data_IF_420874167565
#
_entry.id   IF_420874167565
#
_cell.length_a   1.000
_cell.length_b   1.000
_cell.length_c   1.000
_cell.angle_alpha   90.00
_cell.angle_beta   90.00
_cell.angle_gamma   90.00
#
_symmetry.space_group_name_H-M   'P 1'
#
loop_
_entity.id
_entity.type
_entity.pdbx_description
1 polymer ?
#
# COMPACT_ATOMS: atom_id res chain seq x y z
N UNK A 1 13.35 15.23 17.30
CA UNK A 1 13.70 14.47 18.24
C UNK A 1 14.29 13.26 17.48
N UNK A 2 14.79 12.26 17.16
CA UNK A 2 15.35 11.31 15.97
C UNK A 2 14.87 10.00 15.86
N UNK A 3 12.77 10.12 16.29
CA UNK A 3 11.66 9.43 16.05
C UNK A 3 10.74 10.23 16.34
N UNK A 4 10.47 11.17 15.58
CA UNK A 4 9.43 12.05 15.51
C UNK A 4 8.61 11.25 14.36
N UNK A 5 7.24 11.44 14.05
CA UNK A 5 6.28 10.96 13.24
C UNK A 5 6.15 9.39 12.86
N UNK A 6 5.41 8.80 11.95
CA UNK A 6 4.73 7.71 11.87
C UNK A 6 6.03 6.15 11.49
N UNK A 7 6.86 7.02 10.46
CA UNK A 7 8.00 6.24 10.47
C UNK A 7 9.20 6.12 10.56
N UNK A 8 9.41 7.41 11.56
CA UNK A 8 10.48 7.46 12.71
C UNK A 8 10.44 6.54 13.70
N UNK A 9 9.18 6.39 14.48
CA UNK A 9 8.84 5.61 15.86
C UNK A 9 8.83 4.54 15.54
N UNK A 10 7.97 3.76 14.32
CA UNK A 10 7.86 2.49 14.08
C UNK A 10 9.27 2.01 13.53
N UNK A 11 10.41 2.41 13.02
CA UNK A 11 11.75 1.95 12.48
C UNK A 11 12.49 1.48 13.75
N UNK A 12 12.43 3.00 14.79
CA UNK A 12 13.16 3.28 16.44
C UNK A 12 12.66 1.21 16.44
N UNK A 13 11.57 1.55 16.70
CA UNK A 13 10.58 0.38 17.76
C UNK A 13 11.46 -1.41 17.01
N UNK A 14 10.89 -1.07 15.41
CA UNK A 14 10.93 -2.81 15.32
C UNK A 14 12.35 -2.98 15.06
N UNK A 15 13.30 -2.10 14.73
CA UNK A 15 14.33 -2.35 15.09
C UNK A 15 15.12 -2.52 16.45
N UNK A 16 14.32 -2.41 17.06
CA UNK A 16 14.68 -2.51 18.72
C UNK A 16 14.04 -4.06 19.11
N UNK A 17 12.81 -4.46 18.14
CA UNK A 17 12.88 -6.01 18.66
C UNK A 17 13.43 -6.80 17.66
N UNK A 18 13.42 -6.73 16.64
CA UNK A 18 14.25 -7.49 15.41
C UNK A 18 16.10 -7.84 16.63
N UNK A 19 16.40 -6.87 16.74
CA UNK A 19 17.78 -7.15 17.02
C UNK A 19 17.81 -7.45 18.93
N UNK A 20 16.66 -8.01 19.79
CA UNK A 20 16.49 -8.53 20.70
C UNK A 20 17.19 -10.33 20.78
N UNK A 21 17.64 -10.35 22.01
CA UNK A 21 18.27 -12.01 21.81
C UNK A 21 17.49 -12.77 21.48
N UNK A 22 17.28 -13.90 21.27
CA UNK A 22 16.08 -14.52 20.69
C UNK A 22 14.97 -13.93 19.80
N UNK A 23 14.89 -12.82 19.02
CA UNK A 23 14.03 -12.69 18.32
C UNK A 23 13.75 -13.35 16.72
N UNK A 24 12.77 -14.12 16.74
CA UNK A 24 12.69 -14.66 15.17
C UNK A 24 11.40 -14.12 14.33
N UNK A 25 11.72 -14.20 13.18
CA UNK A 25 10.77 -13.77 12.32
C UNK A 25 10.15 -14.87 11.67
N UNK A 26 8.94 -14.25 11.36
CA UNK A 26 8.05 -15.05 11.03
C UNK A 26 7.21 -14.89 9.51
N UNK A 27 7.62 -15.84 8.56
CA UNK A 27 6.90 -16.01 7.09
C UNK A 27 5.83 -16.56 7.07
N UNK A 28 5.08 -16.16 6.24
CA UNK A 28 3.70 -16.73 5.35
C UNK A 28 4.17 -18.30 4.45
N UNK A 29 4.02 -19.07 4.40
CA UNK A 29 4.06 -20.00 3.49
C UNK A 29 3.33 -19.82 2.63
N UNK A 30 4.05 -19.21 1.21
CA UNK A 30 3.47 -19.18 0.30
C UNK A 30 2.97 -17.46 0.26
N UNK A 31 3.89 -16.70 1.26
CA UNK A 31 4.02 -15.40 1.36
C UNK A 31 2.53 -14.44 1.86
N UNK A 32 2.82 -13.29 1.59
CA UNK A 32 1.65 -12.05 1.52
C UNK A 32 -0.17 -12.77 1.18
N UNK A 33 0.41 -13.30 -0.20
CA UNK A 33 -0.88 -13.78 -0.63
C UNK A 33 -1.97 -14.94 0.03
N UNK A 34 -1.01 -15.97 0.18
CA UNK A 34 -1.24 -16.61 0.98
C UNK A 34 -2.19 -16.79 2.41
N UNK A 35 -1.97 -15.76 2.83
CA UNK A 35 -2.99 -14.66 4.09
C UNK A 35 -4.41 -13.98 3.60
N UNK A 36 -3.83 -13.02 2.87
CA UNK A 36 -5.23 -13.03 1.97
C UNK A 36 -6.09 -14.18 1.33
N UNK A 37 -5.77 -15.12 0.92
CA UNK A 37 -6.28 -16.30 0.25
C UNK A 37 -6.69 -17.15 1.75
N UNK A 38 -6.33 -16.99 2.77
CA UNK A 38 -7.05 -17.30 3.73
C UNK A 38 -8.17 -16.97 4.53
N UNK A 39 -8.13 -15.41 4.16
CA UNK A 39 -9.25 -14.14 4.65
C UNK A 39 -10.42 -14.67 3.59
N UNK A 40 -9.99 -14.98 2.36
CA UNK A 40 -11.06 -14.84 1.35
C UNK A 40 -11.83 -16.13 1.34
N UNK A 41 -10.81 -17.41 1.82
CA UNK A 41 -11.83 -18.74 2.12
C UNK A 41 -12.90 -18.70 3.32
N UNK A 42 -11.99 -17.73 4.49
CA UNK A 42 -13.02 -17.56 5.59
C UNK A 42 -14.30 -16.76 5.19
N UNK A 43 -14.06 -15.49 4.14
CA UNK A 43 -15.25 -15.36 4.26
C UNK A 43 -16.13 -16.17 3.38
N UNK A 44 -15.84 -16.56 2.28
CA UNK A 44 -16.16 -17.61 1.78
C UNK A 44 -17.40 -19.24 1.73
N UNK A 45 -16.56 -19.39 3.15
CA UNK A 45 -17.39 -20.22 4.05
C UNK A 45 -18.92 -20.14 4.63
N UNK A 46 -18.92 -19.29 4.68
CA UNK A 46 -20.29 -18.54 5.23
C UNK A 46 -21.58 -18.10 4.41
N UNK A 47 -22.64 -18.91 4.30
CA UNK A 47 -23.91 -18.85 3.47
C UNK A 47 -23.58 -17.13 3.42
N UNK A 48 -24.17 -16.88 2.23
CA UNK A 48 -24.72 -15.12 2.15
C UNK A 48 -23.64 -14.42 2.64
N UNK A 49 -22.24 -14.76 2.55
CA UNK A 49 -21.04 -14.09 2.80
C UNK A 49 -19.97 -13.92 0.87
N UNK A 50 -19.85 -13.23 0.33
CA UNK A 50 -18.94 -13.26 -0.87
C UNK A 50 -18.29 -12.26 -1.12
N UNK A 51 -16.91 -12.67 -2.23
CA UNK A 51 -16.20 -11.45 -2.55
C UNK A 51 -16.60 -10.85 -3.77
N UNK A 52 -16.62 -9.88 -4.16
CA UNK A 52 -16.68 -9.51 -5.62
C UNK A 52 -15.48 -8.79 -6.18
N UNK A 53 -14.79 -9.41 -6.90
CA UNK A 53 -14.22 -8.87 -7.85
C UNK A 53 -13.85 -8.10 -8.98
N UNK A 54 -13.28 -7.24 -9.71
CA UNK A 54 -13.73 -7.07 -10.53
C UNK A 54 -14.69 -5.93 -11.01
N UNK A 55 -15.12 -5.05 -10.07
CA UNK A 55 -16.80 -4.91 -9.39
C UNK A 55 -15.62 -3.18 -8.94
N UNK A 56 -15.76 -1.99 -9.23
CA UNK A 56 -15.40 -0.75 -8.87
C UNK A 56 -16.20 -0.25 -7.84
N UNK A 57 -16.15 0.61 -6.41
CA UNK A 57 -17.41 0.93 -5.62
C UNK A 57 -17.05 2.78 -6.69
N UNK A 58 -18.15 3.02 -7.07
CA UNK A 58 -18.00 4.21 -8.00
C UNK A 58 -18.49 5.46 -6.98
N UNK A 59 -19.48 4.78 -6.04
CA UNK A 59 -20.20 6.07 -5.29
C UNK A 59 -20.95 5.17 -4.23
N UNK A 60 -21.27 5.99 -2.97
CA UNK A 60 -21.76 5.45 -1.98
C UNK A 60 -23.36 6.43 -1.59
N UNK A 61 -24.22 5.55 -1.69
CA UNK A 61 -25.40 6.21 -1.52
C UNK A 61 -25.94 6.32 -0.35
N UNK A 62 -26.54 7.60 -0.29
CA UNK A 62 -27.24 7.98 1.29
C UNK A 62 -28.64 8.09 1.30
N UNK A 63 -29.36 7.88 1.73
CA UNK A 63 -31.35 7.59 1.96
C UNK A 63 -31.14 9.59 2.08
N UNK A 64 -32.74 9.22 2.03
CA UNK A 64 -33.11 10.97 2.39
C UNK A 64 -33.03 11.51 3.68
N UNK A 65 -32.53 10.51 4.69
CA UNK A 65 -31.82 10.94 5.98
C UNK A 65 -30.46 11.31 5.92
N UNK A 66 -29.78 11.07 5.34
CA UNK A 66 -28.28 11.29 4.67
C UNK A 66 -27.81 9.90 5.52
N UNK A 67 -28.12 8.36 5.88
CA UNK A 67 -27.62 7.77 5.92
C UNK A 67 -26.88 6.94 5.23
N UNK A 68 -25.63 6.54 5.25
CA UNK A 68 -25.39 5.55 3.97
C UNK A 68 -25.97 4.04 3.95
N UNK A 69 -26.29 3.99 3.00
CA UNK A 69 -27.31 2.65 2.97
C UNK A 69 -27.29 1.54 1.46
N UNK A 70 -26.05 2.02 0.89
CA UNK A 70 -25.66 1.12 0.07
C UNK A 70 -24.57 1.84 -0.89
N UNK A 71 -24.28 1.20 -2.18
CA UNK A 71 -22.84 1.92 -2.80
C UNK A 71 -23.63 1.19 -4.41
N UNK A 72 -23.16 2.47 -4.88
CA UNK A 72 -23.05 1.95 -6.35
C UNK A 72 -21.55 1.18 -7.15
N UNK A 73 -21.99 0.16 -7.79
CA UNK A 73 -20.22 -0.15 -8.26
C UNK A 73 -20.66 -0.58 -9.57
N UNK A 74 -19.85 -0.57 -10.11
CA UNK A 74 -19.55 -0.48 -11.40
C UNK A 74 -20.15 -1.44 -12.37
N UNK A 75 -20.61 -2.44 -13.29
CA UNK A 75 -20.17 -3.01 -14.61
C UNK A 75 -19.05 -4.32 -14.07
N UNK A 76 -18.95 -5.75 -14.37
CA UNK A 76 -18.01 -6.35 -13.97
C UNK A 76 -16.96 -6.33 -15.42
N UNK A 77 -16.10 -5.88 -15.26
CA UNK A 77 -14.90 -5.23 -16.23
C UNK A 77 -13.99 -6.67 -16.79
N UNK A 78 -13.36 -7.00 -17.77
CA UNK A 78 -12.44 -7.66 -17.89
C UNK A 78 -11.18 -7.24 -17.79
N UNK A 79 -11.33 -5.87 -18.12
CA UNK A 79 -9.77 -5.38 -17.67
C UNK A 79 -9.99 -3.93 -16.95
N UNK A 80 -8.96 -4.02 -15.96
CA UNK A 80 -9.35 -2.54 -14.62
C UNK A 80 -9.78 -1.36 -15.87
N UNK A 81 -10.72 -0.41 -15.48
CA UNK A 81 -10.56 0.71 -16.21
C UNK A 81 -9.68 1.65 -15.62
N UNK A 82 -9.36 2.41 -16.47
CA UNK A 82 -8.46 3.83 -16.08
C UNK A 82 -9.64 4.84 -15.23
N UNK A 83 -8.97 5.55 -14.52
CA UNK A 83 -10.50 6.36 -14.07
C UNK A 83 -10.65 7.34 -15.39
N UNK A 84 -11.74 7.60 -15.92
CA UNK A 84 -12.10 8.62 -16.72
C UNK A 84 -12.46 9.79 -16.04
N UNK A 85 -12.91 9.77 -14.65
CA UNK A 85 -13.83 10.56 -13.99
C UNK A 85 -13.04 10.77 -12.81
N UNK A 86 -12.44 11.13 -11.78
CA UNK A 86 -12.27 11.68 -10.12
C UNK A 86 -13.58 12.27 -9.54
N UNK A 87 -14.11 11.79 -8.68
CA UNK A 87 -14.82 11.81 -7.88
C UNK A 87 -16.38 11.74 -8.20
N UNK A 88 -17.29 11.76 -7.20
CA UNK A 88 -18.55 11.24 -7.09
C UNK A 88 -19.39 11.21 -8.21
N UNK A 89 -19.66 9.94 -8.85
CA UNK A 89 -20.72 10.10 -9.64
C UNK A 89 -20.97 8.41 -9.99
N UNK A 90 -21.60 8.07 -10.81
CA UNK A 90 -22.32 6.79 -11.00
C UNK A 90 -22.55 6.48 -12.59
N UNK A 91 -21.75 5.71 -13.55
CA UNK A 91 -22.09 5.11 -15.16
C UNK A 91 -23.21 4.68 -14.78
N UNK A 92 -24.06 5.16 -16.26
CA UNK A 92 -25.44 4.48 -16.28
C UNK A 92 -25.74 3.55 -16.11
N UNK A 93 -24.57 2.17 -16.42
CA UNK A 93 -24.91 1.42 -16.09
C UNK A 93 -24.79 0.73 -14.77
N UNK A 94 -23.91 1.37 -13.48
CA UNK A 94 -23.72 0.74 -12.58
C UNK A 94 -24.80 0.24 -11.72
N UNK A 95 -23.97 -0.81 -10.96
CA UNK A 95 -25.74 -1.49 -9.94
C UNK A 95 -25.33 -0.88 -8.67
N UNK A 96 -26.69 -1.01 -8.38
CA UNK A 96 -26.95 -0.55 -6.69
C UNK A 96 -26.98 -1.54 -5.76
N UNK A 97 -26.10 -1.88 -4.49
CA UNK A 97 -26.13 -2.58 -3.58
C UNK A 97 -26.51 -2.38 -2.47
N UNK A 98 -27.65 -2.59 -1.94
CA UNK A 98 -28.57 -2.00 -0.63
C UNK A 98 -27.94 -2.99 0.36
N UNK A 99 -27.42 -2.00 1.06
CA UNK A 99 -26.82 -2.12 2.81
C UNK A 99 -28.34 -2.53 3.75
N UNK A 100 -28.28 -3.57 4.20
CA UNK A 100 -29.39 -3.36 5.54
C UNK A 100 -28.52 -2.95 6.80
N UNK A 101 -27.62 -3.17 7.20
CA UNK A 101 -27.03 -2.70 8.42
C UNK A 101 -25.85 -1.14 8.46
N UNK A 102 -24.96 -1.72 7.53
CA UNK A 102 -23.84 -0.55 7.36
C UNK A 102 -23.23 -0.83 6.27
N UNK A 103 -22.46 0.06 5.52
CA UNK A 103 -21.44 -0.05 4.60
C UNK A 103 -19.85 0.32 5.28
N UNK A 104 -19.41 -0.95 5.21
CA UNK A 104 -17.87 -0.10 5.69
C UNK A 104 -17.04 -0.11 4.51
N UNK A 105 -16.22 0.79 4.81
CA UNK A 105 -15.02 1.08 3.60
C UNK A 105 -13.62 0.70 4.08
N UNK A 106 -12.79 0.05 3.85
CA UNK A 106 -11.61 -0.19 3.65
C UNK A 106 -10.50 1.02 2.98
N UNK A 107 -11.31 1.71 1.95
CA UNK A 107 -10.39 2.34 1.30
C UNK A 107 -10.09 3.94 2.28
N UNK A 108 -8.96 4.27 1.61
CA UNK A 108 -8.06 5.19 2.68
C UNK A 108 -9.17 6.30 2.76
N UNK A 109 -9.12 7.67 3.73
CA UNK A 109 -9.82 7.86 4.54
C UNK A 109 -10.33 9.41 3.38
N UNK A 110 -9.17 9.87 1.93
CA UNK A 110 -9.51 10.47 1.12
C UNK A 110 -10.15 10.11 0.16
N UNK A 111 -10.10 8.93 -0.33
CA UNK A 111 -10.87 7.82 -1.31
C UNK A 111 -12.25 7.84 -1.27
N UNK A 112 -12.37 7.38 0.23
CA UNK A 112 -13.90 7.01 0.74
C UNK A 112 -14.37 9.05 0.56
N UNK A 113 -13.75 9.68 1.25
CA UNK A 113 -14.47 11.12 1.30
C UNK A 113 -14.51 11.63 -0.31
N UNK A 114 -13.96 10.99 -1.56
CA UNK A 114 -14.22 11.33 -2.57
C UNK A 114 -15.60 10.24 -3.78
N UNK A 115 -15.95 9.22 -2.45
CA UNK A 115 -17.18 8.55 -2.87
C UNK A 115 -18.31 9.28 -1.92
N UNK A 116 -18.21 9.93 -1.34
CA UNK A 116 -19.64 10.43 -1.02
C UNK A 116 -20.19 11.55 -1.49
N UNK A 117 -21.37 11.60 -1.84
CA UNK A 117 -22.10 12.86 -3.11
C UNK A 117 -22.19 14.03 -2.91
N UNK A 118 -21.83 14.22 -1.44
CA UNK A 118 -21.41 15.47 -0.44
C UNK A 118 -21.39 15.07 1.07
N UNK A 119 -20.45 15.43 1.40
CA UNK A 119 -20.71 15.38 2.62
C UNK A 119 -19.32 16.65 3.23
N UNK A 120 -19.52 17.76 3.78
CA UNK A 120 -18.25 18.83 3.91
C UNK A 120 -17.54 18.53 5.28
N UNK A 121 -18.14 17.60 6.00
CA UNK A 121 -17.37 17.34 7.30
C UNK A 121 -16.65 16.03 6.89
N UNK A 122 -17.28 15.00 6.04
CA UNK A 122 -16.11 14.34 5.23
C UNK A 122 -15.08 14.55 4.92
N UNK A 123 -15.44 15.84 3.96
CA UNK A 123 -14.52 16.77 2.89
C UNK A 123 -13.33 17.14 3.96
N UNK A 124 -13.77 18.30 4.72
CA UNK A 124 -12.87 18.30 5.81
C UNK A 124 -12.07 17.35 6.62
N UNK A 125 -12.50 16.43 7.03
CA UNK A 125 -11.32 15.61 7.40
C UNK A 125 -10.45 14.54 6.93
N UNK A 126 -10.83 14.08 5.56
CA UNK A 126 -9.68 13.98 4.72
C UNK A 126 -8.79 15.30 4.40
N UNK A 127 -9.38 16.41 4.64
CA UNK A 127 -8.19 17.58 3.91
C UNK A 127 -7.33 17.42 5.42
N UNK A 128 -7.99 17.60 6.97
CA UNK A 128 -7.26 17.59 7.54
C UNK A 128 -6.19 16.32 8.10
N UNK A 129 -6.64 15.28 7.40
CA UNK A 129 -5.60 13.98 7.67
C UNK A 129 -4.42 14.56 7.11
N UNK A 130 -3.16 13.86 8.02
CA UNK A 130 -1.90 13.97 7.45
C UNK A 130 -1.64 12.74 6.64
N UNK A 131 -0.91 12.67 4.93
CA UNK A 131 -0.41 11.50 4.87
C UNK A 131 0.92 11.43 5.23
N UNK A 132 1.25 10.11 4.99
CA UNK A 132 2.80 9.74 4.88
C UNK A 132 3.39 9.89 3.71
N UNK A 133 4.83 10.33 3.04
CA UNK A 133 4.92 10.03 1.77
C UNK A 133 4.70 8.92 1.03
N UNK A 134 5.41 8.42 -0.29
CA UNK A 134 4.98 7.35 -1.18
C UNK A 134 6.36 6.71 -1.24
N UNK A 135 6.50 5.96 -1.77
CA UNK A 135 7.55 4.67 -2.31
C UNK A 135 7.60 4.28 -3.03
N UNK A 136 9.26 3.75 -3.57
CA UNK A 136 9.72 3.07 -5.05
C UNK A 136 9.54 2.25 -4.65
N UNK A 137 9.14 0.91 -5.14
CA UNK A 137 9.32 -0.36 -5.58
C UNK A 137 10.11 -1.18 -6.21
N UNK A 138 11.31 -2.01 -6.23
CA UNK A 138 11.73 -3.01 -7.05
C UNK A 138 11.48 -4.28 -7.01
N UNK A 139 10.99 -5.16 -7.46
CA UNK A 139 10.75 -6.23 -7.42
C UNK A 139 11.50 -7.24 -8.92
N UNK A 140 12.03 -7.98 -8.51
CA UNK A 140 13.51 -8.94 -9.58
C UNK A 140 13.07 -10.37 -9.43
N UNK A 141 12.94 -11.03 -9.94
CA UNK A 141 13.49 -12.50 -10.62
C UNK A 141 14.90 -12.60 -11.11
N UNK A 142 15.63 -12.99 -10.23
CA UNK A 142 17.07 -13.26 -10.01
C UNK A 142 17.52 -14.84 -10.41
N UNK A 143 18.97 -14.75 -11.52
CA UNK A 143 19.30 -16.68 -11.03
C UNK A 143 20.11 -16.09 -9.46
N UNK A 144 19.97 -17.49 -8.87
CA UNK A 144 19.92 -17.64 -7.43
C UNK A 144 21.55 -18.76 -7.82
N UNK A 145 22.21 -19.03 -8.63
CA UNK A 145 23.53 -19.79 -8.80
C UNK A 145 24.32 -19.51 -7.92
N UNK A 146 24.73 -20.16 -6.84
CA UNK A 146 26.01 -19.73 -5.91
C UNK A 146 25.56 -18.60 -4.65
N UNK A 147 24.48 -18.36 -4.50
CA UNK A 147 23.35 -17.73 -3.86
C UNK A 147 23.47 -18.24 -2.40
N UNK A 148 24.18 -18.93 -1.76
CA UNK A 148 24.10 -19.85 -0.88
C UNK A 148 23.67 -19.38 0.67
N UNK A 149 24.30 -18.21 0.88
CA UNK A 149 24.71 -17.27 2.32
C UNK A 149 23.72 -16.22 2.44
N UNK A 150 22.78 -15.86 2.50
CA UNK A 150 22.29 -14.48 2.20
C UNK A 150 21.07 -14.81 2.70
N UNK A 151 20.70 -13.33 3.80
CA UNK A 151 19.65 -12.80 5.27
C UNK A 151 18.55 -12.71 4.19
N UNK A 152 16.84 -12.60 4.37
CA UNK A 152 16.06 -12.26 4.11
C UNK A 152 15.39 -11.41 4.04
N UNK A 153 16.40 -10.41 5.11
CA UNK A 153 16.14 -9.04 5.12
C UNK A 153 17.01 -8.21 5.41
N UNK A 154 17.39 -7.14 4.48
CA UNK A 154 18.42 -6.29 4.75
C UNK A 154 17.62 -4.68 4.69
N UNK A 155 18.21 -3.90 5.50
CA UNK A 155 18.06 -3.10 6.08
C UNK A 155 19.14 -1.59 5.95
N UNK A 156 18.86 -0.56 5.02
CA UNK A 156 20.25 0.63 4.62
C UNK A 156 19.36 1.99 5.44
N UNK A 157 20.37 2.61 6.03
CA UNK A 157 20.04 4.10 6.27
C UNK A 157 21.16 4.68 5.56
N UNK A 158 20.83 5.43 4.34
CA UNK A 158 22.03 5.99 3.47
C UNK A 158 23.10 6.50 4.16
N UNK A 159 22.37 7.89 4.79
CA UNK A 159 23.29 9.06 5.49
C UNK A 159 22.49 8.72 6.81
N UNK A 160 23.39 8.56 7.91
CA UNK A 160 23.14 8.71 9.32
C UNK A 160 22.46 10.31 9.82
N UNK A 161 23.59 11.30 8.79
CA UNK A 161 23.73 12.84 9.33
C UNK A 161 22.22 13.41 8.96
N UNK A 162 21.19 12.82 8.32
CA UNK A 162 20.03 13.08 7.97
C UNK A 162 19.08 12.24 8.38
N UNK A 163 17.24 12.75 8.97
CA UNK A 163 16.83 12.04 9.47
C UNK A 163 16.06 10.55 8.52
N UNK A 164 16.02 9.51 9.00
CA UNK A 164 15.43 8.28 8.64
C UNK A 164 14.34 8.55 7.51
N UNK A 165 13.25 9.06 7.50
CA UNK A 165 12.38 9.70 6.75
C UNK A 165 12.50 10.71 5.48
N UNK A 166 14.08 11.21 5.71
CA UNK A 166 14.71 11.67 4.16
C UNK A 166 14.24 11.31 2.81
N UNK A 167 14.42 12.18 2.53
CA UNK A 167 14.08 11.16 0.98
C UNK A 167 14.76 10.12 0.32
N UNK A 168 14.12 9.34 0.13
CA UNK A 168 14.94 8.16 -0.06
C UNK A 168 15.77 7.51 0.78
N UNK A 169 15.84 7.64 2.02
CA UNK A 169 17.04 7.76 2.94
C UNK A 169 17.07 6.12 3.35
N UNK A 170 15.73 6.07 3.95
CA UNK A 170 15.48 4.42 4.42
C UNK A 170 14.81 3.52 3.52
N UNK A 171 15.73 2.32 3.38
CA UNK A 171 15.83 0.95 1.73
C UNK A 171 15.72 -0.17 2.76
N UNK A 172 14.49 -0.98 2.23
CA UNK A 172 14.27 -2.32 2.85
C UNK A 172 14.23 -3.43 1.81
N UNK A 173 15.30 -4.72 2.39
CA UNK A 173 15.18 -5.32 0.62
C UNK A 173 14.77 -6.82 1.53
N UNK A 174 13.85 -7.48 0.64
CA UNK A 174 13.27 -9.01 1.38
C UNK A 174 13.68 -9.26 -0.03
N UNK A 175 14.22 -10.95 0.42
CA UNK A 175 14.11 -12.09 0.06
C UNK A 175 13.54 -13.48 0.25
N UNK A 176 12.44 -13.26 -0.01
CA UNK A 176 11.39 -14.41 0.91
C UNK A 176 11.66 -15.61 0.62
N UNK A 177 12.14 -15.91 -0.87
CA UNK A 177 12.78 -17.42 -1.38
C UNK A 177 13.97 -17.99 -0.67
N UNK A 178 14.41 -17.29 0.59
CA UNK A 178 16.13 -17.96 1.49
C UNK A 178 14.61 -18.93 2.69
N UNK A 179 13.77 -17.96 2.71
CA UNK A 179 12.67 -19.02 3.59
C UNK A 179 11.45 -20.14 3.30
N UNK A 180 11.04 -19.28 1.72
CA UNK A 180 10.15 -20.35 1.35
C UNK A 180 10.56 -20.19 -0.31
N UNK A 181 11.45 -21.23 -0.72
CA UNK A 181 11.89 -21.42 -1.88
C UNK A 181 10.45 -21.74 -2.81
N UNK A 182 9.50 -22.11 -2.40
CA UNK A 182 8.35 -22.50 -3.37
C UNK A 182 7.80 -21.09 -4.30
N UNK A 183 7.88 -19.65 -4.01
CA UNK A 183 7.78 -18.69 -4.00
C UNK A 183 7.98 -18.20 -5.28
N UNK A 184 9.35 -19.41 -6.30
CA UNK A 184 9.76 -19.44 -7.35
C UNK A 184 10.09 -20.40 -7.76
N UNK A 185 10.31 -20.28 -9.55
CA UNK A 185 10.77 -21.45 -9.52
C UNK A 185 12.19 -22.16 -9.07
N UNK A 186 12.73 -23.26 -9.64
CA UNK A 186 14.06 -23.97 -9.17
C UNK A 186 15.13 -22.82 -9.53
N UNK A 187 16.22 -22.69 -8.30
CA UNK A 187 17.06 -21.88 -9.03
C UNK A 187 16.91 -20.66 -9.30
N UNK A 188 15.72 -20.23 -8.64
CA UNK A 188 16.01 -18.40 -8.50
C UNK A 188 15.11 -18.14 -7.09
N UNK A 189 15.32 -16.47 -7.41
CA UNK A 189 15.06 -16.11 -6.19
C UNK A 189 14.39 -14.94 -6.90
N UNK A 190 13.08 -14.15 -5.42
CA UNK A 190 12.49 -13.37 -5.80
C UNK A 190 12.95 -12.35 -4.88
N UNK A 191 13.33 -10.81 -5.20
CA UNK A 191 13.76 -9.84 -4.47
C UNK A 191 12.94 -9.13 -4.90
N UNK A 192 12.56 -8.24 -2.96
CA UNK A 192 11.61 -6.92 -2.98
C UNK A 192 12.48 -5.67 -2.53
N UNK A 193 12.72 -4.67 -2.51
CA UNK A 193 13.45 -3.88 -2.64
C UNK A 193 12.25 -2.62 -2.81
N UNK A 194 12.47 -1.96 -1.39
CA UNK A 194 11.65 -0.18 -1.49
C UNK A 194 11.96 0.80 -0.28
N UNK A 195 11.71 1.76 -0.75
CA UNK A 195 11.82 2.79 0.24
C UNK A 195 10.89 3.15 0.80
N UNK A 196 11.26 3.38 2.33
CA UNK A 196 10.35 2.76 3.37
C UNK A 196 9.32 3.95 3.77
N UNK A 197 8.86 5.01 2.58
CA UNK A 197 7.50 5.94 2.70
C UNK A 197 8.25 7.34 2.64
N UNK A 198 9.36 7.09 2.26
CA UNK A 198 10.16 8.60 2.21
C UNK A 198 10.21 8.54 0.90
N UNK A 199 9.86 8.56 0.02
CA UNK A 199 9.86 8.83 -1.48
C UNK A 199 8.73 9.92 -1.91
N UNK A 200 8.78 11.17 -2.23
CA UNK A 200 8.00 12.43 -2.54
C UNK A 200 6.91 12.29 -3.91
N UNK A 201 5.61 12.18 -3.10
CA UNK A 201 4.92 11.93 -4.56
C UNK A 201 5.17 13.27 -5.50
N UNK A 202 5.53 14.41 -5.11
CA UNK A 202 5.21 15.89 -5.69
C UNK A 202 6.10 15.79 -7.16
N UNK A 203 6.85 14.82 -7.36
CA UNK A 203 8.09 14.88 -8.46
C UNK A 203 7.48 14.47 -9.68
N UNK A 204 6.65 13.15 -9.01
CA UNK A 204 5.37 12.55 -10.08
C UNK A 204 4.71 13.37 -10.78
N UNK A 205 3.91 13.77 -9.32
CA UNK A 205 2.65 14.38 -10.01
C UNK A 205 2.15 15.15 -11.65
N UNK A 206 1.19 14.39 -11.46
CA UNK A 206 0.59 14.92 -13.06
C UNK A 206 1.14 14.96 -14.36
N UNK A 207 2.77 13.65 -14.25
CA UNK A 207 3.54 13.48 -15.21
C UNK A 207 2.76 11.96 -15.81
N UNK A 208 2.42 12.18 -17.17
CA UNK A 208 1.74 11.07 -17.93
C UNK A 208 2.81 9.51 -17.23
N UNK A 209 2.55 8.68 -17.19
CA UNK A 209 2.90 7.38 -16.96
C UNK A 209 3.44 6.50 -18.68
N UNK A 210 3.72 7.20 -19.63
CA UNK A 210 3.62 6.76 -20.83
C UNK A 210 4.51 7.70 -21.00
N UNK A 211 4.76 9.08 -20.79
CA UNK A 211 5.58 9.86 -20.95
C UNK A 211 7.37 9.63 -21.25
N UNK A 212 7.95 10.11 -21.50
CA UNK A 212 9.81 9.61 -21.81
C UNK A 212 10.16 10.16 -20.66
N UNK A 213 9.66 11.88 -19.86
CA UNK A 213 10.13 12.45 -18.64
C UNK A 213 9.58 11.54 -17.28
N UNK A 214 8.26 10.92 -17.04
CA UNK A 214 7.98 9.80 -16.08
C UNK A 214 9.29 8.92 -16.37
N UNK A 215 8.89 7.50 -17.56
CA UNK A 215 10.06 6.82 -17.44
C UNK A 215 11.45 7.24 -16.97
N UNK A 216 12.35 8.43 -17.34
CA UNK A 216 13.63 8.88 -17.04
C UNK A 216 13.50 9.20 -15.56
N UNK A 217 12.86 10.06 -15.32
CA UNK A 217 12.81 9.94 -13.72
C UNK A 217 12.53 8.81 -13.04
N UNK A 218 11.43 7.57 -13.35
CA UNK A 218 11.61 6.23 -12.75
C UNK A 218 13.12 5.70 -12.69
N UNK A 219 13.36 5.97 -14.02
CA UNK A 219 14.94 5.15 -14.06
C UNK A 219 15.66 5.88 -13.32
N UNK A 220 15.97 7.30 -13.03
CA UNK A 220 16.43 7.85 -11.75
C UNK A 220 16.27 7.43 -10.85
N UNK A 221 15.17 7.60 -10.09
CA UNK A 221 14.63 7.28 -8.84
C UNK A 221 14.77 5.71 -8.06
N UNK A 222 14.65 4.74 -9.28
CA UNK A 222 15.15 3.60 -8.85
C UNK A 222 16.43 3.07 -8.37
N UNK A 223 17.49 4.41 -8.78
CA UNK A 223 19.04 3.76 -8.84
C UNK A 223 18.81 3.54 -6.95
N UNK A 224 18.46 3.92 -6.17
CA UNK A 224 19.24 3.92 -4.82
C UNK A 224 19.02 2.82 -4.09
N UNK A 225 17.60 1.74 -4.75
CA UNK A 225 17.30 0.54 -4.25
C UNK A 225 18.44 -0.45 -5.05
N UNK A 226 18.73 -0.12 -6.54
CA UNK A 226 19.89 -1.10 -6.99
C UNK A 226 21.26 -0.71 -6.46
N UNK A 227 21.22 0.32 -5.85
CA UNK A 227 22.79 0.46 -5.45
C UNK A 227 22.86 -0.05 -4.04
N UNK A 228 21.42 -0.36 -3.24
CA UNK A 228 21.33 -1.09 -1.79
C UNK A 228 21.54 -2.56 -2.42
N UNK A 229 20.87 -2.40 -3.14
CA UNK A 229 21.17 -4.42 -3.76
C UNK A 229 22.11 -4.96 -4.35
N UNK A 230 22.99 -3.99 -4.95
CA UNK A 230 24.67 -3.98 -5.47
C UNK A 230 25.38 -4.49 -4.34
N UNK A 231 25.36 -4.05 -3.05
CA UNK A 231 26.00 -3.85 -1.72
C UNK A 231 25.48 -5.60 -1.52
N UNK A 232 24.73 -6.13 -1.19
CA UNK A 232 24.27 -7.53 -0.85
C UNK A 232 24.53 -8.47 -2.04
N UNK A 233 24.19 -8.40 -3.50
CA UNK A 233 24.80 -9.25 -4.51
C UNK A 233 25.28 -8.06 -5.29
N UNK A 234 27.13 -8.38 -5.70
CA UNK A 234 27.59 -7.17 -6.37
C UNK A 234 27.07 -7.35 -8.12
N UNK A 235 26.53 -8.49 -8.02
CA UNK A 235 26.10 -8.98 -9.52
C UNK A 235 25.04 -8.54 -9.86
N UNK A 236 23.90 -8.09 -9.24
CA UNK A 236 22.84 -8.54 -9.24
C UNK A 236 21.63 -7.67 -10.65
N UNK A 237 22.28 -6.73 -11.38
CA UNK A 237 21.70 -6.30 -12.78
C UNK A 237 22.04 -7.44 -13.54
N UNK A 238 23.57 -8.36 -13.40
CA UNK A 238 23.67 -9.04 -14.59
C UNK A 238 22.53 -11.05 -14.44
N UNK A 239 22.66 -10.90 -13.11
CA UNK A 239 21.31 -12.09 -12.36
C UNK A 239 20.02 -12.02 -12.74
N UNK A 240 19.41 -10.77 -13.01
CA UNK A 240 18.11 -9.75 -13.05
C UNK A 240 17.30 -10.66 -14.62
N UNK A 241 16.68 -11.22 -14.32
CA UNK A 241 15.52 -12.15 -15.47
C UNK A 241 14.21 -11.46 -15.63
N UNK A 242 13.59 -10.74 -14.65
CA UNK A 242 12.95 -10.36 -14.54
C UNK A 242 12.85 -8.80 -13.77
N UNK A 243 12.22 -7.50 -13.95
CA UNK A 243 12.29 -6.79 -13.26
C UNK A 243 10.93 -5.75 -13.50
N UNK A 244 10.07 -5.15 -12.37
CA UNK A 244 9.33 -4.94 -12.01
C UNK A 244 9.59 -3.41 -11.20
N UNK A 245 9.15 -2.58 -11.44
CA UNK A 245 9.69 -1.18 -10.92
C UNK A 245 8.00 -0.47 -10.99
N UNK A 246 8.00 0.10 -9.18
CA UNK A 246 6.40 0.79 -9.02
C UNK A 246 7.26 2.26 -8.40
N UNK A 247 6.31 3.04 -8.45
CA UNK A 247 6.37 4.19 -8.27
C UNK A 247 5.49 5.07 -7.85
N UNK A 248 5.47 6.33 -7.28
CA UNK A 248 4.05 6.52 -6.20
C UNK A 248 2.84 6.67 -7.32
N UNK A 249 2.80 6.83 -8.34
CA UNK A 249 1.85 6.78 -9.59
C UNK A 249 1.55 5.54 -10.01
N UNK A 250 2.26 4.22 -9.98
CA UNK A 250 2.21 3.21 -9.91
C UNK A 250 0.97 2.62 -8.33
N UNK A 251 1.25 3.10 -7.50
CA UNK A 251 0.94 2.74 -6.21
C UNK A 251 -0.69 3.19 -5.96
N UNK A 252 -0.79 4.51 -6.13
CA UNK A 252 -1.94 5.48 -6.75
C UNK A 252 -2.78 4.80 -7.56
N UNK A 253 -2.64 4.09 -8.85
CA UNK A 253 -3.63 3.37 -10.08
C UNK A 253 -3.78 1.99 -9.31
N UNK A 254 -2.76 1.05 -9.08
CA UNK A 254 -2.93 -0.46 -8.67
C UNK A 254 -3.46 -0.11 -7.29
N UNK A 255 -3.06 0.16 -5.84
CA UNK A 255 -3.83 -0.17 -5.32
C UNK A 255 -4.91 1.11 -4.62
N UNK A 256 -5.03 1.77 -6.00
CA UNK A 256 -6.70 3.06 -5.65
C UNK A 256 -5.62 3.81 -4.50
N UNK A 257 -4.98 3.97 -3.77
CA UNK A 257 -4.49 5.10 -2.96
C UNK A 257 -4.25 6.59 -3.23
N UNK A 258 -5.12 7.60 -2.13
CA UNK A 258 -4.62 8.90 -2.68
C UNK A 258 -3.03 8.58 -2.69
N UNK A 259 -2.32 9.89 -3.57
CA UNK A 259 -0.66 9.90 -3.93
C UNK A 259 -0.06 8.91 -3.72
N UNK A 260 -0.51 7.27 -4.10
CA UNK A 260 0.22 6.28 -3.46
C UNK A 260 0.82 6.54 -2.01
N UNK A 261 0.10 6.92 -1.29
CA UNK A 261 0.86 6.77 0.08
C UNK A 261 0.98 6.08 0.63
N UNK A 262 1.69 5.30 2.10
CA UNK A 262 1.73 4.30 2.90
C UNK A 262 0.35 4.11 3.70
N UNK A 263 -0.15 5.66 3.55
CA UNK A 263 -1.71 5.85 4.88
C UNK A 263 -1.42 7.28 5.09
N UNK A 264 -1.89 7.07 6.39
CA UNK A 264 -2.54 7.99 7.60
C UNK A 264 -1.09 8.64 8.06
N UNK A 265 -0.20 9.87 8.10
CA UNK A 265 0.90 10.03 9.06
C UNK A 265 0.61 10.36 10.05
N UNK A 266 -0.98 9.41 10.81
CA UNK A 266 -0.43 10.34 12.24
C UNK A 266 0.21 10.26 13.53
N UNK A 267 -0.14 11.20 14.37
CA UNK A 267 1.32 11.31 15.22
C UNK A 267 0.92 10.56 16.61
N UNK A 268 2.30 9.93 17.36
CA UNK A 268 1.11 9.41 18.28
C UNK A 268 1.17 10.47 19.45
N UNK A 269 -0.05 10.06 19.80
CA UNK A 269 -0.65 10.99 20.57
C UNK A 269 -1.89 11.80 20.11
N UNK A 270 -2.01 11.53 18.83
CA UNK A 270 -2.81 12.42 18.86
C UNK A 270 -4.78 11.82 18.49
N UNK A 271 -4.21 10.59 19.10
CA UNK A 271 -5.33 9.82 19.09
C UNK A 271 -5.52 8.86 17.70
N UNK A 272 -5.80 7.68 17.57
CA UNK A 272 -6.37 7.27 16.21
C UNK A 272 -7.55 7.80 16.15
N UNK A 273 -8.45 7.71 14.90
CA UNK A 273 -9.62 7.86 14.43
C UNK A 273 -10.23 6.34 14.91
N UNK A 274 -11.58 6.50 15.30
CA UNK A 274 -12.45 5.43 15.25
C UNK A 274 -13.22 4.78 14.01
N UNK A 275 -13.66 4.00 14.08
CA UNK A 275 -14.54 3.46 12.66
C UNK A 275 -15.61 5.04 12.44
N UNK A 276 -16.14 5.44 12.86
CA UNK A 276 -16.98 6.72 12.21
C UNK A 276 -16.41 7.75 12.24
N UNK A 277 -15.16 7.75 11.98
CA UNK A 277 -14.48 9.30 11.53
C UNK A 277 -14.80 10.28 10.49
N UNK A 278 -15.59 9.74 9.68
CA UNK A 278 -16.22 10.57 8.73
C UNK A 278 -17.57 11.16 9.18
N UNK A 279 -18.33 10.72 10.12
CA UNK A 279 -19.65 11.48 10.94
C UNK A 279 -20.85 10.98 9.73
N UNK A 280 -20.80 10.37 8.79
CA UNK A 280 -22.04 9.83 7.84
C UNK A 280 -22.41 8.60 8.61
N UNK A 281 -24.20 8.55 9.32
CA UNK A 281 -24.73 7.77 9.85
C UNK A 281 -24.48 6.19 8.77
N UNK A 282 -24.47 5.20 9.41
CA UNK A 282 -24.25 3.88 8.32
C UNK A 282 -23.22 3.38 7.57
N UNK A 283 -21.99 4.71 7.42
CA UNK A 283 -20.82 4.79 7.11
C UNK A 283 -19.85 4.08 8.06
N UNK A 284 -18.85 3.40 8.35
CA UNK A 284 -18.06 3.01 9.16
C UNK A 284 -16.79 2.97 7.78
N UNK A 285 -15.61 2.97 8.65
CA UNK A 285 -14.48 3.11 8.30
C UNK A 285 -13.58 1.80 8.98
N UNK A 286 -12.59 1.90 8.35
CA UNK A 286 -11.88 0.20 8.76
C UNK A 286 -10.60 0.16 7.75
N UNK A 287 -8.89 -0.32 8.43
CA UNK A 287 -8.44 -0.27 7.86
C UNK A 287 -6.90 0.50 8.44
N UNK A 288 -5.89 1.49 7.41
CA UNK A 288 -5.14 2.24 7.82
C UNK A 288 -5.63 3.79 8.33
N UNK A 289 -7.06 3.99 7.96
CA UNK A 289 -7.81 5.51 8.31
C UNK A 289 -8.47 5.10 9.65
N UNK A 290 -7.86 4.10 10.45
CA UNK A 290 -8.67 4.08 11.61
C UNK A 290 -7.75 3.62 13.00
N UNK A 291 -8.47 3.59 13.77
CA UNK A 291 -7.13 2.78 15.03
C UNK A 291 -7.66 0.97 14.44
N UNK A 292 -5.79 0.14 14.34
CA UNK A 292 -4.92 0.72 15.63
C UNK A 292 -3.57 1.29 14.13
N UNK A 293 -4.69 1.81 13.10
CA UNK A 293 -3.29 2.53 11.86
C UNK A 293 -2.60 1.72 10.91
N UNK A 294 -1.64 2.19 10.26
CA UNK A 294 -1.02 1.35 9.31
C UNK A 294 0.00 0.05 9.97
N UNK A 295 -0.23 -1.02 8.88
CA UNK A 295 0.14 -2.40 9.14
C UNK A 295 -0.40 -3.20 9.37
N UNK A 296 0.19 -4.82 9.00
CA UNK A 296 -0.74 -6.10 9.45
C UNK A 296 0.26 -6.21 10.86
N UNK A 297 -0.36 -6.73 11.66
CA UNK A 297 -0.16 -7.04 12.92
C UNK A 297 1.22 -8.08 13.05
#
# INVERSE_FOLDING_TARGET
QPAEGTLGAATAYTMGDLFKPGSLIDYPIGGAEAVADALVRGIRKHPNCGVTLRRRVESIHLDDTGRADGVYISPKTSVPRELEKEGPGKSEDALFLKATKAVVSNADIWATSKLLPSSPQAVQKAKDTPDTPSFMHLHLGIDATGLTDIDIHHSFILDMDVPVDAEDNCVLVSIPTVLDPSLAPEGKHVVHAYTAGCTSYEAFKGLDRNSDEYKKLREERVQVLWNCLEQIIPDIRKRTEIKMEGTPLTHERFNRRTRGTYGPGWLPGDGFPGPDALGVPGLLQCGDSTFPGIGVP
#
